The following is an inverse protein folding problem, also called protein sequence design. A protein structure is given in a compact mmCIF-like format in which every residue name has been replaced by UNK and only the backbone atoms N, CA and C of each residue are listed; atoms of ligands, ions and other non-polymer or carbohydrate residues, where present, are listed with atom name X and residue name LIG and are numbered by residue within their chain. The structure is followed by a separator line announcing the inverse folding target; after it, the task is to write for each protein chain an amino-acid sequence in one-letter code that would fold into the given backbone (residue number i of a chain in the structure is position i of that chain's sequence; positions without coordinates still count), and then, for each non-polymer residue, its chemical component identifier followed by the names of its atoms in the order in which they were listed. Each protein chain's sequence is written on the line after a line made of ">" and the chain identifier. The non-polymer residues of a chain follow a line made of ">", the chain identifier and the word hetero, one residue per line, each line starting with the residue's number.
data_IF_615854280583
#
_entry.id   IF_615854280583
#
_cell.length_a   1.000
_cell.length_b   1.000
_cell.length_c   1.000
_cell.angle_alpha   90.00
_cell.angle_beta   90.00
_cell.angle_gamma   90.00
#
_symmetry.space_group_name_H-M   'P 1'
#
loop_
_entity.id
_entity.type
_entity.pdbx_description
1 polymer ?
#
# COMPACT_ATOMS: atom_id res chain seq x y z
N UNK A 1 27.32 15.69 -5.26
CA UNK A 1 26.35 14.57 -4.63
C UNK A 1 25.11 14.82 -5.08
N UNK A 2 24.48 14.25 -5.05
CA UNK A 2 24.39 12.75 -5.43
C UNK A 2 23.45 12.10 -6.82
N UNK A 3 23.79 10.92 -6.96
CA UNK A 3 23.60 10.19 -8.54
C UNK A 3 22.11 9.48 -8.13
N UNK A 4 21.34 9.29 -8.97
CA UNK A 4 20.21 8.38 -9.21
C UNK A 4 19.88 7.38 -8.02
N UNK A 5 18.64 8.37 -7.74
CA UNK A 5 17.10 6.96 -7.01
C UNK A 5 16.75 7.14 -8.29
N UNK A 6 17.30 6.21 -9.34
CA UNK A 6 16.67 5.80 -10.90
C UNK A 6 15.46 5.16 -9.80
N UNK A 7 13.95 4.94 -9.63
CA UNK A 7 13.03 4.26 -9.24
C UNK A 7 13.13 2.98 -10.21
N UNK A 8 12.81 2.13 -9.49
CA UNK A 8 12.90 0.66 -9.73
C UNK A 8 11.25 0.65 -11.25
N UNK A 9 10.89 1.16 -11.14
CA UNK A 9 9.73 1.59 -11.63
C UNK A 9 9.76 2.44 -12.79
N UNK A 10 10.74 3.13 -13.36
CA UNK A 10 10.47 4.04 -14.45
C UNK A 10 10.03 4.04 -15.80
N UNK A 11 9.79 2.66 -16.31
CA UNK A 11 9.67 2.64 -17.76
C UNK A 11 8.17 1.34 -17.07
N UNK A 12 7.12 1.99 -17.98
CA UNK A 12 6.08 0.75 -18.39
C UNK A 12 5.96 -0.20 -18.62
N UNK A 13 6.91 -0.57 -19.07
CA UNK A 13 7.59 -2.11 -19.94
C UNK A 13 8.21 -2.85 -18.68
N UNK A 14 8.92 -2.25 -17.99
CA UNK A 14 9.09 -2.87 -16.75
C UNK A 14 8.45 -3.09 -15.83
N UNK A 15 6.73 -2.33 -15.25
CA UNK A 15 6.08 -2.22 -14.50
C UNK A 15 5.08 -3.28 -14.88
N UNK A 16 5.12 -3.54 -16.62
CA UNK A 16 4.08 -4.76 -16.93
C UNK A 16 4.74 -6.09 -16.60
N UNK A 17 5.48 -6.30 -16.66
CA UNK A 17 6.74 -7.38 -16.48
C UNK A 17 7.27 -7.70 -15.25
N UNK A 18 6.76 -6.50 -14.29
CA UNK A 18 6.82 -6.67 -12.53
C UNK A 18 5.22 -7.68 -12.91
N UNK A 19 4.68 -6.79 -12.83
CA UNK A 19 3.10 -7.24 -12.50
C UNK A 19 2.82 -8.69 -13.04
N UNK A 20 3.26 -9.10 -14.32
CA UNK A 20 3.08 -10.39 -15.06
C UNK A 20 3.72 -11.69 -14.52
N UNK A 21 5.22 -11.16 -13.88
CA UNK A 21 5.86 -12.13 -13.07
C UNK A 21 4.81 -12.44 -11.59
N UNK A 22 4.61 -11.32 -10.65
CA UNK A 22 3.56 -11.45 -9.36
C UNK A 22 2.23 -12.28 -9.56
N UNK A 23 1.89 -12.09 -11.38
CA UNK A 23 0.30 -12.68 -11.11
C UNK A 23 0.37 -14.32 -11.32
N UNK A 24 2.01 -14.21 -11.92
CA UNK A 24 2.07 -15.96 -12.44
C UNK A 24 2.72 -16.90 -11.20
N UNK A 25 2.81 -16.28 -9.85
CA UNK A 25 2.59 -16.35 -8.70
C UNK A 25 1.39 -17.42 -7.94
N UNK A 26 0.38 -16.08 -8.16
CA UNK A 26 -0.99 -16.25 -7.51
C UNK A 26 -2.12 -16.25 -8.66
N UNK A 27 -1.27 -17.17 -9.94
CA UNK A 27 -2.50 -17.36 -10.80
C UNK A 27 -3.76 -18.70 -10.34
N UNK A 28 -4.71 -18.81 -10.93
CA UNK A 28 -5.53 -19.97 -10.10
C UNK A 28 -5.53 -21.32 -10.79
N UNK A 29 -4.71 -21.31 -12.04
CA UNK A 29 -4.10 -22.83 -12.90
C UNK A 29 -2.94 -23.63 -11.68
N UNK A 30 -2.38 -22.44 -11.12
CA UNK A 30 -0.89 -22.92 -9.89
C UNK A 30 -1.73 -22.94 -8.58
N UNK A 31 -3.16 -22.71 -8.23
CA UNK A 31 -3.85 -22.86 -6.79
C UNK A 31 -4.52 -24.52 -6.73
N UNK A 32 -4.73 -25.11 -8.08
CA UNK A 32 -5.58 -25.60 -8.11
C UNK A 32 -4.47 -27.30 -7.37
N UNK A 33 -5.43 -27.93 -6.48
CA UNK A 33 -5.03 -28.81 -5.46
C UNK A 33 -4.63 -28.43 -3.96
N UNK A 34 -4.63 -26.89 -3.88
CA UNK A 34 -4.05 -26.38 -2.73
C UNK A 34 -5.38 -26.51 -1.49
N UNK A 35 -5.45 -26.33 -0.67
CA UNK A 35 -6.18 -25.72 0.61
C UNK A 35 -6.88 -24.82 -0.08
N UNK A 36 -8.81 -24.50 0.33
CA UNK A 36 -9.41 -23.61 0.08
C UNK A 36 -8.99 -22.35 0.70
N UNK A 37 -8.44 -21.89 1.60
CA UNK A 37 -7.78 -21.17 2.27
C UNK A 37 -6.84 -20.13 1.45
N UNK A 38 -5.77 -21.26 0.81
CA UNK A 38 -4.56 -20.48 0.21
C UNK A 38 -4.74 -19.97 -1.14
N UNK A 39 -6.01 -20.96 -1.57
CA UNK A 39 -6.44 -20.34 -3.05
C UNK A 39 -7.46 -19.11 -3.11
N UNK A 40 -8.31 -19.38 -1.51
CA UNK A 40 -8.66 -17.77 -1.37
C UNK A 40 -7.83 -16.80 -0.91
N UNK A 41 -6.83 -16.56 -0.55
CA UNK A 41 -5.64 -15.69 0.07
C UNK A 41 -4.80 -15.39 -1.58
N UNK A 42 -4.98 -16.47 -2.64
CA UNK A 42 -4.00 -16.58 -3.82
C UNK A 42 -4.94 -15.48 -4.87
N UNK A 43 -6.46 -15.50 -4.67
CA UNK A 43 -7.24 -14.79 -5.13
C UNK A 43 -7.66 -13.81 -4.95
N UNK A 44 -7.41 -13.29 -3.43
CA UNK A 44 -7.41 -11.68 -2.91
C UNK A 44 -6.03 -10.94 -3.58
N UNK A 45 -4.29 -11.74 -3.47
CA UNK A 45 -3.19 -11.34 -3.56
C UNK A 45 -3.12 -10.92 -5.00
N UNK A 46 -4.34 -11.64 -6.19
CA UNK A 46 -4.38 -11.66 -7.78
C UNK A 46 -5.66 -10.09 -7.93
N UNK A 47 -6.30 -10.22 -7.08
CA UNK A 47 -7.11 -8.86 -7.35
C UNK A 47 -6.48 -7.77 -6.97
N UNK A 48 -5.78 -7.39 -5.34
CA UNK A 48 -4.60 -6.96 -5.54
C UNK A 48 -3.50 -6.07 -6.54
N UNK A 49 -3.05 -7.41 -7.41
CA UNK A 49 -2.41 -7.02 -8.17
C UNK A 49 -2.86 -6.70 -9.24
N UNK A 50 -4.43 -6.71 -9.80
CA UNK A 50 -4.67 -6.15 -10.75
C UNK A 50 -5.00 -5.03 -10.72
N UNK A 51 -5.63 -4.97 -9.29
CA UNK A 51 -5.90 -3.36 -8.70
C UNK A 51 -4.78 -2.27 -8.98
N UNK A 52 -3.65 -2.25 -8.68
CA UNK A 52 -2.16 -1.78 -8.48
C UNK A 52 -1.80 -2.07 -10.21
N UNK A 53 -1.98 -3.18 -10.79
CA UNK A 53 -1.97 -3.21 -12.44
C UNK A 53 -2.22 -1.81 -12.98
N UNK A 54 -3.94 -1.55 -12.59
CA UNK A 54 -4.92 -0.71 -13.35
C UNK A 54 -4.43 0.71 -13.03
N UNK A 55 -4.07 0.84 -11.63
CA UNK A 55 -3.64 2.36 -11.51
C UNK A 55 -2.28 2.29 -11.80
N UNK A 56 -0.75 1.96 -11.92
CA UNK A 56 0.31 2.09 -12.17
C UNK A 56 0.54 1.93 -13.29
N UNK A 57 -0.65 1.21 -14.57
CA UNK A 57 -0.35 1.54 -15.60
C UNK A 57 -1.09 2.90 -16.72
N UNK A 58 -1.94 3.49 -15.99
CA UNK A 58 -2.50 4.95 -16.51
C UNK A 58 -1.22 5.83 -15.67
N UNK A 59 -1.39 6.68 -16.64
CA UNK A 59 -0.72 7.91 -16.30
C UNK A 59 -1.38 8.93 -15.21
N UNK A 60 -2.82 9.28 -15.78
CA UNK A 60 -3.37 9.68 -15.19
C UNK A 60 -3.63 9.49 -13.41
N UNK A 61 -3.72 7.74 -13.38
CA UNK A 61 -4.64 7.23 -12.01
C UNK A 61 -3.12 7.22 -11.28
N UNK A 62 -1.36 6.71 -12.07
CA UNK A 62 -0.57 6.99 -11.27
C UNK A 62 -0.25 8.58 -10.36
N UNK A 63 -0.52 9.50 -11.12
CA UNK A 63 -0.57 11.18 -10.75
C UNK A 63 -1.48 10.95 -9.53
N UNK A 64 -3.12 10.84 -9.41
CA UNK A 64 -3.99 10.46 -8.22
C UNK A 64 -3.29 9.99 -7.26
N UNK A 65 -3.03 8.52 -7.84
CA UNK A 65 -2.33 7.75 -6.71
C UNK A 65 -1.14 8.30 -5.81
N UNK A 66 -0.18 9.04 -6.64
CA UNK A 66 0.56 9.95 -6.18
C UNK A 66 0.22 11.14 -4.61
N UNK A 67 -0.31 11.69 -5.50
CA UNK A 67 -1.36 12.77 -4.60
C UNK A 67 -1.73 12.37 -3.19
N UNK A 68 -2.68 10.91 -3.80
CA UNK A 68 -3.39 10.54 -1.86
C UNK A 68 -2.16 10.00 -1.48
N UNK A 69 -1.35 9.20 -1.91
CA UNK A 69 -0.08 8.61 -1.23
C UNK A 69 0.73 9.56 -0.21
N UNK A 70 0.82 10.85 -0.89
CA UNK A 70 1.77 12.09 -0.12
C UNK A 70 0.78 12.51 0.76
N UNK A 71 -0.59 12.55 0.25
CA UNK A 71 -1.48 12.93 1.88
C UNK A 71 -1.17 11.75 3.34
N UNK A 72 -1.76 10.55 2.59
CA UNK A 72 -1.36 9.23 3.60
C UNK A 72 0.20 9.50 4.12
N UNK A 73 1.21 9.67 3.15
CA UNK A 73 2.55 10.45 3.68
C UNK A 73 2.52 10.97 5.00
N UNK A 74 1.89 11.92 4.72
CA UNK A 74 2.16 13.43 5.73
C UNK A 74 1.53 13.09 6.80
N UNK A 75 0.19 12.92 7.22
CA UNK A 75 -0.76 12.05 7.90
C UNK A 75 0.08 11.37 8.68
N UNK A 76 0.59 9.99 8.38
CA UNK A 76 1.28 8.89 9.23
C UNK A 76 2.61 9.85 9.67
N UNK A 77 3.60 10.74 8.94
CA UNK A 77 4.33 11.22 9.44
C UNK A 77 4.39 12.27 10.53
N UNK A 78 2.82 13.06 9.98
CA UNK A 78 2.10 13.68 11.36
C UNK A 78 1.71 12.97 12.51
N UNK A 79 1.30 11.42 12.73
CA UNK A 79 0.72 11.03 13.33
C UNK A 79 1.84 10.39 14.50
N UNK A 80 2.99 10.25 13.70
CA UNK A 80 4.44 9.28 14.21
C UNK A 80 4.68 11.00 15.37
N UNK A 81 5.12 11.73 14.90
CA UNK A 81 5.77 12.64 15.65
C UNK A 81 4.96 13.05 17.08
N UNK A 82 3.42 13.14 16.78
CA UNK A 82 2.38 13.48 17.80
C UNK A 82 3.10 11.84 18.81
N UNK A 83 3.10 10.93 18.68
CA UNK A 83 3.45 9.67 19.14
C UNK A 83 4.53 9.50 19.85
N UNK A 84 6.02 10.30 19.28
CA UNK A 84 7.24 10.46 19.35
C UNK A 84 7.47 11.26 20.51
N UNK A 85 6.64 12.48 20.46
CA UNK A 85 6.66 13.09 21.21
C UNK A 85 6.74 12.90 22.91
N UNK A 86 7.88 13.16 23.85
CA UNK A 86 7.80 12.90 24.60
C UNK A 86 6.37 13.81 25.39
N UNK A 87 5.34 13.24 25.89
CA UNK A 87 4.30 14.18 26.57
C UNK A 87 4.78 15.51 27.40
N UNK A 88 4.78 16.69 27.16
CA UNK A 88 5.20 17.12 27.82
C UNK A 88 3.90 17.33 29.24
N UNK A 89 4.18 16.76 30.35
CA UNK A 89 3.37 16.12 31.26
C UNK A 89 2.40 17.81 31.67
N UNK A 90 1.52 17.48 31.27
CA UNK A 90 0.21 18.44 31.82
C UNK A 90 -0.85 17.49 32.32
N UNK A 91 -0.63 18.14 34.01
CA UNK A 91 -1.63 17.15 34.29
C UNK A 91 -3.27 17.85 34.30
N UNK A 92 -4.07 17.58 33.39
CA UNK A 92 -5.25 18.17 32.84
C UNK A 92 -6.34 17.22 33.07
N UNK A 93 -7.48 17.73 34.13
CA UNK A 93 -7.97 16.92 35.04
C UNK A 93 -8.97 16.15 33.63
N UNK A 94 -9.42 14.67 33.75
CA UNK A 94 -10.64 14.11 34.07
C UNK A 94 -11.35 14.61 32.32
N UNK A 95 -11.48 13.60 31.97
CA UNK A 95 -12.82 13.82 30.71
C UNK A 95 -12.74 12.53 30.07
N UNK A 96 -12.46 11.11 30.61
CA UNK A 96 -13.25 9.94 29.55
C UNK A 96 -14.31 9.80 28.85
N UNK A 97 -14.88 10.36 27.49
CA UNK A 97 -15.97 9.48 26.51
C UNK A 97 -15.49 8.81 25.76
N UNK A 98 -15.85 7.41 26.03
CA UNK A 98 -16.49 6.52 24.34
C UNK A 98 -16.47 5.31 25.38
N UNK A 99 -17.65 3.85 24.85
CA UNK A 99 -17.93 4.43 23.58
C UNK A 99 -19.84 4.16 24.09
N UNK A 100 -20.41 3.98 23.49
CA UNK A 100 -21.47 2.81 22.47
C UNK A 100 -22.53 2.81 21.50
N UNK A 101 -22.12 2.29 20.88
CA UNK A 101 -23.18 1.57 19.57
C UNK A 101 -23.66 2.40 18.57
#
# INVERSE_FOLDING_TARGET
>A
MSILRGNVYDSPARRRSAFTRLARFHHPAKQVGKRADEQKRAAKRMCEINQAKGILCDEGRIRACGEVGAVFEFEYEAWKKSTEAPSPGIKGSVGKYYPSC
#
